data_IF_989916413137
#
_entry.id   IF_989916413137
#
_cell.length_a   1.000
_cell.length_b   1.000
_cell.length_c   1.000
_cell.angle_alpha   90.00
_cell.angle_beta   90.00
_cell.angle_gamma   90.00
#
_symmetry.space_group_name_H-M   'P 1'
#
loop_
_entity.id
_entity.type
_entity.pdbx_description
1 polymer ?
#
# COMPACT_ATOMS: atom_id res chain seq x y z
N UNK A 1 -13.72 -44.15 4.76
CA UNK A 1 -14.35 -42.80 4.05
C UNK A 1 -15.85 -43.38 3.81
N UNK A 2 -16.80 -43.27 4.46
CA UNK A 2 -17.99 -43.78 4.24
C UNK A 2 -19.81 -42.78 5.02
N UNK A 3 -18.96 -41.63 6.62
CA UNK A 3 -19.75 -41.25 7.36
C UNK A 3 -19.91 -40.02 7.04
N UNK A 4 -19.05 -39.24 6.31
CA UNK A 4 -19.03 -37.89 6.07
C UNK A 4 -19.93 -37.11 5.02
N UNK A 5 -20.40 -37.99 3.90
CA UNK A 5 -21.38 -37.96 2.83
C UNK A 5 -22.73 -37.84 3.33
N UNK A 6 -23.73 -38.62 4.61
CA UNK A 6 -25.04 -38.99 4.70
C UNK A 6 -25.29 -37.04 4.82
N UNK A 7 -24.67 -36.70 5.60
CA UNK A 7 -24.85 -35.49 6.91
C UNK A 7 -25.13 -34.09 6.02
N UNK A 8 -24.48 -33.87 4.79
CA UNK A 8 -24.88 -33.13 3.19
C UNK A 8 -26.13 -33.11 2.35
N UNK A 9 -26.52 -34.66 2.99
CA UNK A 9 -27.76 -35.03 1.75
C UNK A 9 -29.27 -34.58 2.33
N UNK A 10 -28.92 -34.56 4.08
CA UNK A 10 -29.84 -34.10 4.43
C UNK A 10 -30.41 -32.57 5.24
N UNK A 11 -29.63 -31.67 4.78
CA UNK A 11 -29.82 -30.09 5.01
C UNK A 11 -30.23 -29.32 3.90
N UNK A 12 -30.50 -30.01 2.16
CA UNK A 12 -30.85 -29.76 1.23
C UNK A 12 -32.84 -29.55 1.43
N UNK A 13 -33.00 -30.75 1.95
CA UNK A 13 -34.32 -30.94 1.91
C UNK A 13 -35.47 -30.19 2.49
N UNK A 14 -35.12 -29.32 3.11
CA UNK A 14 -35.80 -28.25 4.21
C UNK A 14 -36.03 -26.63 3.95
N UNK A 15 -36.66 -26.11 2.78
CA UNK A 15 -36.67 -24.44 2.75
C UNK A 15 -38.42 -24.66 1.76
N UNK A 16 -38.97 -24.81 2.57
CA UNK A 16 -40.71 -24.25 1.30
C UNK A 16 -40.67 -22.63 0.95
N UNK A 17 -41.16 -22.90 -0.27
CA UNK A 17 -41.13 -21.30 -1.08
C UNK A 17 -41.46 -20.11 -0.72
N UNK A 18 -40.78 -18.95 -0.54
CA UNK A 18 -41.43 -17.76 -0.41
C UNK A 18 -41.67 -17.30 -2.66
N UNK A 19 -42.56 -17.21 -2.79
CA UNK A 19 -42.72 -16.61 -3.95
C UNK A 19 -43.20 -14.91 -2.96
N UNK A 20 -42.38 -13.98 -4.21
CA UNK A 20 -43.29 -12.83 -4.61
C UNK A 20 -41.99 -12.12 -5.77
N UNK A 21 -42.68 -11.50 -6.53
CA UNK A 21 -42.12 -11.44 -7.69
C UNK A 21 -41.25 -10.20 -8.48
N UNK A 22 -40.30 -10.18 -8.85
CA UNK A 22 -40.01 -8.93 -9.87
C UNK A 22 -38.90 -9.92 -10.80
N UNK A 23 -39.24 -9.76 -12.26
CA UNK A 23 -38.41 -10.30 -13.39
C UNK A 23 -37.15 -9.35 -13.31
N UNK A 24 -35.69 -10.21 -13.66
CA UNK A 24 -34.49 -9.61 -14.32
C UNK A 24 -34.50 -9.88 -16.01
N UNK A 25 -34.56 -9.18 -16.23
CA UNK A 25 -34.20 -9.00 -18.04
C UNK A 25 -33.29 -9.07 -18.75
N UNK A 26 -32.62 -10.76 -18.54
CA UNK A 26 -31.78 -11.26 -19.39
C UNK A 26 -31.77 -10.82 -20.69
N UNK A 27 -30.87 -10.00 -21.67
CA UNK A 27 -30.78 -9.45 -22.81
C UNK A 27 -29.17 -10.58 -22.86
N UNK A 28 -29.32 -11.57 -23.27
CA UNK A 28 -27.89 -12.29 -24.74
C UNK A 28 -27.84 -10.92 -25.33
N UNK A 29 -27.06 -10.71 -26.15
CA UNK A 29 -26.22 -10.33 -27.16
C UNK A 29 -25.26 -11.24 -27.31
N UNK A 30 -25.20 -12.56 -27.96
CA UNK A 30 -24.08 -12.78 -29.03
C UNK A 30 -24.11 -12.19 -30.51
N UNK A 31 -23.19 -11.63 -30.67
CA UNK A 31 -22.35 -12.48 -32.26
C UNK A 31 -21.29 -11.35 -32.51
N UNK A 32 -20.30 -12.08 -33.22
CA UNK A 32 -19.42 -11.75 -33.88
C UNK A 32 -19.37 -11.47 -35.46
N UNK A 33 -18.33 -11.05 -36.17
CA UNK A 33 -17.69 -9.96 -36.39
C UNK A 33 -17.57 -9.93 -37.65
N UNK A 34 -17.70 -8.30 -38.14
CA UNK A 34 -17.20 -8.27 -39.64
C UNK A 34 -16.35 -6.60 -39.62
N UNK A 35 -15.98 -6.75 -41.05
CA UNK A 35 -14.70 -5.40 -40.84
C UNK A 35 -15.03 -4.47 -42.01
N UNK A 36 -14.47 -3.11 -41.02
CA UNK A 36 -14.04 -2.53 -41.78
C UNK A 36 -14.45 -1.25 -43.03
N UNK A 37 -14.26 0.35 -42.83
CA UNK A 37 -14.86 1.47 -43.91
C UNK A 37 -16.28 2.05 -43.52
N UNK A 38 -16.29 3.70 -43.46
CA UNK A 38 -16.03 4.16 -44.52
C UNK A 38 -15.99 5.81 -43.50
N UNK A 39 -14.87 6.35 -44.22
CA UNK A 39 -14.54 7.96 -44.11
C UNK A 39 -15.37 8.94 -44.61
N UNK A 40 -16.12 9.84 -43.74
CA UNK A 40 -16.48 10.70 -44.17
C UNK A 40 -16.00 12.12 -43.28
N UNK A 41 -15.59 13.55 -43.58
CA UNK A 41 -14.99 14.56 -43.12
C UNK A 41 -15.42 15.83 -43.40
N UNK A 42 -15.67 16.53 -41.95
CA UNK A 42 -15.96 18.33 -41.92
C UNK A 42 -16.93 18.84 -42.29
N UNK A 43 -17.89 19.95 -41.76
CA UNK A 43 -18.21 21.20 -42.20
C UNK A 43 -19.54 22.16 -41.92
N UNK A 44 -19.08 23.24 -40.82
CA UNK A 44 -19.59 24.09 -40.43
C UNK A 44 -20.53 24.54 -41.27
N UNK A 45 -21.91 24.93 -40.62
CA UNK A 45 -22.17 26.69 -40.47
C UNK A 45 -23.34 27.14 -39.73
N UNK A 46 -23.08 28.07 -39.03
CA UNK A 46 -24.26 29.43 -38.11
C UNK A 46 -25.22 29.80 -38.50
N UNK A 47 -26.35 30.25 -37.71
CA UNK A 47 -26.85 31.98 -37.73
C UNK A 47 -28.43 31.62 -38.33
N UNK A 48 -29.37 32.20 -37.21
CA UNK A 48 -29.82 33.52 -36.37
C UNK A 48 -30.92 33.72 -35.45
N UNK A 49 -30.71 34.28 -34.41
CA UNK A 49 -31.63 35.25 -33.76
C UNK A 49 -33.36 34.77 -33.25
N UNK A 50 -33.52 35.34 -31.96
CA UNK A 50 -34.37 36.06 -31.52
C UNK A 50 -34.89 35.65 -30.19
N UNK A 51 -35.35 36.50 -29.40
CA UNK A 51 -34.85 38.00 -29.24
C UNK A 51 -34.90 38.17 -27.75
N UNK A 52 -34.82 39.22 -27.10
CA UNK A 52 -35.00 40.01 -25.72
C UNK A 52 -36.34 40.80 -25.66
N UNK A 53 -36.46 41.46 -24.76
CA UNK A 53 -35.78 42.16 -22.95
C UNK A 53 -36.32 41.78 -21.92
N UNK A 54 -36.08 42.31 -20.74
CA UNK A 54 -34.72 43.10 -19.99
C UNK A 54 -35.25 42.61 -18.67
N UNK A 55 -33.87 42.78 -17.48
CA UNK A 55 -33.63 43.98 -16.78
C UNK A 55 -32.18 43.62 -15.75
N UNK A 56 -31.47 44.59 -15.08
CA UNK A 56 -30.89 45.16 -14.89
C UNK A 56 -30.45 44.98 -13.61
N UNK A 57 -29.17 44.49 -13.06
CA UNK A 57 -28.23 44.50 -11.79
C UNK A 57 -27.30 44.09 -11.82
N UNK A 58 -26.15 45.03 -11.88
CA UNK A 58 -24.97 44.46 -11.96
C UNK A 58 -23.95 43.95 -10.21
N UNK A 59 -23.52 43.07 -10.45
CA UNK A 59 -22.64 42.25 -9.70
C UNK A 59 -20.77 41.64 -10.38
N UNK A 60 -20.26 42.31 -9.83
CA UNK A 60 -18.54 41.94 -9.89
C UNK A 60 -17.96 40.77 -10.77
N UNK A 61 -17.64 41.41 -11.77
CA UNK A 61 -16.06 39.66 -11.53
C UNK A 61 -16.17 38.37 -10.63
N UNK A 62 -16.12 37.79 -10.63
CA UNK A 62 -15.75 36.51 -9.45
C UNK A 62 -15.16 35.62 -10.75
N UNK A 63 -13.32 36.35 -10.00
CA UNK A 63 -12.00 35.56 -10.38
C UNK A 63 -12.04 34.57 -10.06
N UNK A 64 -11.98 33.57 -11.42
CA UNK A 64 -11.44 31.86 -11.47
C UNK A 64 -10.46 31.69 -9.96
N UNK A 65 -10.71 31.27 -9.18
CA UNK A 65 -9.54 31.07 -8.40
C UNK A 65 -9.19 29.72 -8.35
N UNK A 66 -8.05 29.38 -9.75
CA UNK A 66 -7.73 28.95 -9.77
C UNK A 66 -6.35 28.20 -8.94
N UNK A 67 -7.07 26.79 -8.56
CA UNK A 67 -6.82 26.50 -7.01
C UNK A 67 -4.83 25.81 -7.10
N UNK A 68 -4.48 27.33 -6.16
CA UNK A 68 -2.93 27.19 -6.13
C UNK A 68 -2.43 26.46 -4.90
N UNK A 69 -2.12 25.26 -4.89
CA UNK A 69 -1.96 24.19 -4.16
C UNK A 69 -1.24 24.70 -3.56
N UNK A 70 -1.23 25.20 -2.14
CA UNK A 70 -0.67 25.85 -1.29
C UNK A 70 0.63 25.06 -0.52
N UNK A 71 1.96 24.98 -0.31
CA UNK A 71 3.24 24.41 0.26
C UNK A 71 2.61 24.55 1.97
N UNK A 72 2.95 23.27 2.79
CA UNK A 72 2.40 23.93 4.78
C UNK A 72 2.69 24.73 4.83
N UNK A 73 2.05 25.20 5.55
CA UNK A 73 2.53 26.69 6.21
C UNK A 73 3.59 26.55 7.22
N UNK A 74 4.37 27.87 7.20
CA UNK A 74 5.09 27.87 8.57
C UNK A 74 4.56 26.80 9.77
N UNK A 75 3.77 27.43 10.58
CA UNK A 75 2.65 26.94 11.77
C UNK A 75 3.42 25.25 11.13
N UNK A 76 2.01 24.94 10.35
CA UNK A 76 1.90 23.46 10.29
C UNK A 76 3.29 22.84 10.18
N UNK A 77 4.07 22.89 9.68
CA UNK A 77 5.84 22.47 9.35
C UNK A 77 6.78 22.11 11.16
N UNK A 78 6.36 23.40 11.72
CA UNK A 78 6.51 23.68 13.31
C UNK A 78 5.76 22.24 13.83
N UNK A 79 4.55 22.59 14.02
CA UNK A 79 3.59 21.50 14.75
C UNK A 79 3.84 20.25 14.61
N UNK A 80 4.50 19.85 12.99
CA UNK A 80 4.45 18.60 12.29
C UNK A 80 5.92 18.13 13.10
N UNK A 81 6.64 19.02 13.10
CA UNK A 81 8.25 18.23 13.64
C UNK A 81 8.40 18.38 14.99
N UNK A 82 7.26 19.11 15.79
CA UNK A 82 7.26 18.38 17.44
C UNK A 82 6.72 17.04 17.28
N UNK A 83 5.75 16.54 16.45
CA UNK A 83 4.87 15.56 16.99
C UNK A 83 5.84 14.33 15.95
N UNK A 84 6.73 15.01 15.40
CA UNK A 84 7.44 13.66 14.51
C UNK A 84 9.02 13.82 15.87
N UNK A 85 8.99 14.03 16.41
CA UNK A 85 10.47 14.69 17.43
C UNK A 85 10.10 13.65 18.61
N UNK A 86 8.73 14.32 19.06
CA UNK A 86 7.55 13.79 20.57
C UNK A 86 7.64 12.01 20.01
N UNK A 87 7.27 11.78 18.64
CA UNK A 87 7.45 10.34 18.86
C UNK A 87 8.21 9.83 18.82
N UNK A 88 9.65 10.58 18.08
CA UNK A 88 11.00 9.62 17.99
C UNK A 88 11.20 9.81 19.65
N UNK A 89 11.42 10.57 20.28
CA UNK A 89 11.69 10.52 21.74
C UNK A 89 11.05 9.76 22.55
N UNK A 90 10.00 9.52 22.56
CA UNK A 90 9.06 8.47 22.84
C UNK A 90 8.90 7.02 22.27
N UNK A 91 9.51 6.82 21.77
CA UNK A 91 9.85 5.47 21.14
C UNK A 91 11.34 4.85 21.21
N UNK A 92 11.87 5.89 22.41
CA UNK A 92 13.31 5.97 22.51
C UNK A 92 14.32 5.70 21.14
N UNK A 93 14.20 5.93 20.73
CA UNK A 93 14.48 6.15 19.23
C UNK A 93 16.18 6.58 19.12
N UNK A 94 16.89 5.51 19.04
CA UNK A 94 18.80 5.71 18.74
C UNK A 94 19.00 5.06 17.23
N UNK A 95 19.95 6.11 16.73
CA UNK A 95 20.10 5.85 15.15
C UNK A 95 21.23 4.25 14.98
N UNK A 96 20.27 2.94 14.59
CA UNK A 96 21.81 1.99 14.15
C UNK A 96 22.89 2.00 13.71
N UNK A 97 22.52 3.43 12.68
CA UNK A 97 23.69 3.68 11.72
C UNK A 97 24.06 2.73 11.10
N UNK A 98 23.03 2.00 10.38
CA UNK A 98 22.99 0.72 9.67
C UNK A 98 23.88 0.96 8.33
N UNK A 99 24.91 0.01 8.51
CA UNK A 99 25.78 0.23 6.63
C UNK A 99 25.40 -0.07 5.68
N UNK A 100 25.63 0.57 4.86
CA UNK A 100 24.92 0.39 3.62
C UNK A 100 25.56 -0.99 2.65
N UNK A 101 25.03 -2.48 2.08
CA UNK A 101 25.21 -3.17 1.86
C UNK A 101 25.95 -3.21 0.75
N UNK A 102 27.11 -3.28 -0.22
CA UNK A 102 27.43 -2.82 -1.23
C UNK A 102 27.83 -3.98 -1.95
N UNK A 103 27.45 -5.58 -1.44
CA UNK A 103 26.84 -6.30 -2.14
C UNK A 103 25.86 -6.55 -2.40
N UNK A 104 24.83 -6.56 -1.65
CA UNK A 104 23.36 -6.60 -1.72
C UNK A 104 23.12 -5.46 -3.04
N UNK A 105 23.58 -4.58 -2.86
CA UNK A 105 23.12 -3.26 -4.34
C UNK A 105 24.21 -4.06 -5.59
N UNK A 106 25.15 -4.86 -5.60
CA UNK A 106 25.38 -5.00 -6.76
C UNK A 106 24.76 -6.30 -7.20
N UNK A 107 24.36 -7.04 -6.07
CA UNK A 107 23.60 -8.52 -6.70
C UNK A 107 22.28 -7.72 -7.19
N UNK A 108 21.67 -6.64 -6.27
CA UNK A 108 19.71 -6.23 -6.70
C UNK A 108 20.37 -5.61 -8.32
N UNK A 109 21.13 -4.65 -8.68
CA UNK A 109 21.66 -4.30 -9.60
C UNK A 109 21.22 -5.22 -10.77
N UNK A 110 22.27 -6.43 -10.73
CA UNK A 110 23.14 -7.15 -11.45
C UNK A 110 21.66 -8.18 -11.89
N UNK A 111 20.80 -8.12 -11.04
CA UNK A 111 19.23 -8.97 -11.36
C UNK A 111 19.02 -8.20 -12.41
N UNK A 112 18.59 -6.96 -11.81
CA UNK A 112 17.23 -5.66 -12.24
C UNK A 112 17.58 -6.33 -13.81
N UNK A 113 19.31 -5.57 -14.17
CA UNK A 113 19.78 -5.43 -15.78
C UNK A 113 19.56 -6.53 -16.60
N UNK A 114 19.40 -8.42 -15.95
CA UNK A 114 18.93 -9.32 -16.64
C UNK A 114 17.42 -9.01 -17.64
N UNK A 115 16.76 -8.51 -16.12
CA UNK A 115 15.14 -8.63 -16.57
C UNK A 115 15.01 -7.33 -17.78
N UNK A 116 16.40 -6.95 -18.69
CA UNK A 116 16.20 -6.44 -20.28
C UNK A 116 15.03 -5.41 -20.44
N UNK A 117 14.53 -4.91 -19.74
CA UNK A 117 13.24 -3.66 -19.34
C UNK A 117 13.58 -2.37 -19.44
N UNK A 118 12.75 -1.97 -20.55
CA UNK A 118 13.01 -0.56 -20.75
C UNK A 118 12.40 0.59 -19.92
N UNK A 119 13.40 0.39 -18.75
CA UNK A 119 13.12 1.63 -17.68
C UNK A 119 14.00 2.64 -17.68
N UNK A 120 13.51 3.78 -17.30
CA UNK A 120 14.33 4.64 -17.04
C UNK A 120 15.67 5.29 -16.23
N UNK A 121 17.11 4.98 -16.55
CA UNK A 121 17.94 4.91 -15.46
C UNK A 121 17.97 5.17 -14.01
N UNK A 122 17.03 6.54 -13.58
CA UNK A 122 16.76 6.96 -12.62
C UNK A 122 15.79 6.12 -11.54
N UNK A 123 15.06 5.83 -12.47
CA UNK A 123 13.80 4.98 -12.10
C UNK A 123 14.29 3.70 -11.31
N UNK A 124 15.25 3.32 -12.44
CA UNK A 124 16.37 1.93 -11.82
C UNK A 124 17.36 2.46 -10.80
N UNK A 125 17.97 3.33 -10.71
CA UNK A 125 18.76 3.72 -9.29
C UNK A 125 17.57 3.86 -8.21
N UNK A 126 16.70 4.96 -8.17
CA UNK A 126 15.91 4.54 -7.14
C UNK A 126 14.79 3.92 -6.47
N UNK A 127 14.78 2.73 -7.62
CA UNK A 127 14.30 1.34 -7.07
C UNK A 127 15.07 0.46 -6.36
N UNK A 128 16.55 0.27 -6.84
CA UNK A 128 17.42 -0.46 -6.12
C UNK A 128 17.73 0.34 -4.93
N UNK A 129 17.93 1.56 -4.72
CA UNK A 129 18.91 2.21 -3.23
C UNK A 129 17.28 1.93 -2.75
N UNK A 130 16.31 2.39 -3.04
CA UNK A 130 15.00 2.32 -1.82
C UNK A 130 14.80 0.75 -1.30
N UNK A 131 14.95 -0.17 -2.00
CA UNK A 131 15.04 -1.55 -1.71
C UNK A 131 15.95 -2.20 -0.91
N UNK A 132 16.78 -1.68 -1.43
CA UNK A 132 18.17 -2.13 -0.74
C UNK A 132 18.44 -1.10 0.95
N UNK A 133 18.14 -0.09 1.02
CA UNK A 133 18.20 0.71 2.31
C UNK A 133 16.88 0.18 2.98
N UNK A 134 15.54 -0.24 2.45
CA UNK A 134 14.94 -0.92 3.33
C UNK A 134 14.74 -2.07 4.20
N UNK A 135 15.84 -3.11 3.21
CA UNK A 135 15.88 -4.21 3.03
C UNK A 135 17.50 -4.17 4.44
N UNK A 136 17.76 -3.49 4.06
CA UNK A 136 19.24 -3.60 5.14
C UNK A 136 18.64 -2.88 6.86
N UNK A 137 17.87 -1.58 6.61
CA UNK A 137 17.27 -1.79 7.81
C UNK A 137 16.64 -2.24 8.78
N UNK A 138 14.72 -2.44 7.93
CA UNK A 138 14.32 -3.48 8.70
C UNK A 138 14.94 -4.73 8.37
N UNK A 139 15.21 -5.17 8.03
CA UNK A 139 15.29 -6.39 7.50
C UNK A 139 17.05 -7.34 8.03
N UNK A 140 17.73 -6.24 8.16
CA UNK A 140 19.07 -6.64 8.54
C UNK A 140 19.27 -7.46 9.59
N UNK A 141 18.51 -8.40 10.34
CA UNK A 141 18.51 -9.45 11.23
C UNK A 141 18.21 -10.61 10.12
N UNK A 142 17.89 -10.55 8.70
CA UNK A 142 17.95 -11.97 8.26
C UNK A 142 19.44 -11.51 7.53
N UNK A 143 18.87 -13.32 6.84
CA UNK A 143 20.24 -13.83 6.22
C UNK A 143 20.12 -13.56 5.07
N UNK A 144 21.42 -13.40 4.62
CA UNK A 144 21.95 -12.42 2.97
C UNK A 144 20.94 -12.85 1.70
N UNK A 145 20.63 -14.23 1.81
CA UNK A 145 19.35 -14.72 0.51
C UNK A 145 17.86 -14.18 1.31
N UNK A 146 18.11 -14.15 2.49
CA UNK A 146 16.31 -13.20 2.79
C UNK A 146 16.74 -11.86 2.46
N UNK A 147 17.48 -10.89 2.68
CA UNK A 147 17.29 -9.72 2.86
C UNK A 147 17.73 -9.54 1.38
N UNK A 148 18.48 -10.51 0.29
CA UNK A 148 18.66 -10.42 -1.32
C UNK A 148 16.90 -10.72 -1.98
N UNK A 149 16.46 -11.56 -1.59
CA UNK A 149 14.53 -12.15 -1.36
C UNK A 149 13.90 -10.07 -1.39
N UNK A 150 14.30 -9.89 -0.32
CA UNK A 150 13.36 -8.87 0.49
C UNK A 150 13.75 -7.82 -0.29
N UNK A 151 14.91 -7.49 -0.57
CA UNK A 151 15.12 -5.68 -1.98
C UNK A 151 14.66 -6.51 -2.88
N UNK A 152 14.96 -7.43 -3.90
CA UNK A 152 13.71 -7.97 -4.98
C UNK A 152 12.41 -7.36 -5.08
N UNK A 153 11.99 -8.57 -4.06
CA UNK A 153 10.02 -8.20 -3.56
C UNK A 153 10.09 -6.63 -3.64
N UNK A 154 10.73 -5.73 -3.08
CA UNK A 154 10.60 -4.40 -2.15
C UNK A 154 10.83 -3.56 -3.70
N UNK A 155 11.83 -3.73 -4.29
CA UNK A 155 11.93 -3.38 -6.19
C UNK A 155 10.74 -3.75 -6.68
N UNK A 156 10.29 -4.30 -7.00
CA UNK A 156 9.15 -5.04 -7.81
C UNK A 156 7.82 -4.75 -7.32
N UNK A 157 7.53 -4.39 -6.09
CA UNK A 157 6.66 -3.46 -5.44
C UNK A 157 6.53 -2.27 -5.47
N UNK A 158 7.77 -1.54 -5.31
CA UNK A 158 7.91 0.33 -5.24
C UNK A 158 7.85 0.61 -7.18
N UNK A 159 8.18 -0.45 -8.10
CA UNK A 159 8.22 -0.02 -9.49
C UNK A 159 6.65 -0.35 -9.67
N UNK A 160 6.26 -1.58 -9.33
CA UNK A 160 4.65 -1.88 -9.43
C UNK A 160 3.84 -0.76 -9.27
N UNK A 161 4.37 -0.05 -8.27
CA UNK A 161 3.17 1.47 -8.06
C UNK A 161 3.44 2.34 -9.50
N UNK A 162 5.06 3.14 -9.72
CA UNK A 162 4.99 3.30 -10.75
C UNK A 162 4.28 2.88 -12.35
N UNK A 163 4.24 1.88 -12.16
CA UNK A 163 3.84 1.20 -13.64
C UNK A 163 2.27 1.04 -13.16
N UNK A 164 1.42 0.75 -12.03
CA UNK A 164 0.40 0.82 -11.47
C UNK A 164 -0.65 2.39 -12.32
N UNK A 165 0.21 3.52 -11.62
CA UNK A 165 -0.32 4.92 -11.84
C UNK A 165 -0.25 4.83 -13.48
N UNK A 166 0.51 3.96 -14.21
CA UNK A 166 0.37 4.39 -15.83
C UNK A 166 -0.77 3.63 -16.18
N UNK A 167 -0.50 2.45 -16.12
CA UNK A 167 -1.89 1.17 -16.42
C UNK A 167 -2.10 0.67 -15.02
N UNK A 168 -3.69 1.01 -14.41
CA UNK A 168 -3.84 0.62 -13.50
C UNK A 168 -4.84 -0.43 -14.05
N UNK A 169 -4.86 -0.58 -14.78
CA UNK A 169 -5.49 -2.57 -15.41
C UNK A 169 -4.11 -3.51 -15.43
N UNK A 170 -3.33 -3.12 -15.22
CA UNK A 170 -2.29 -4.53 -15.04
C UNK A 170 -1.76 -4.41 -13.76
N UNK A 171 -2.37 -3.98 -12.81
CA UNK A 171 -2.21 -4.25 -11.29
C UNK A 171 -3.68 -4.69 -11.01
N UNK A 172 -4.76 -4.39 -11.48
CA UNK A 172 -5.84 -5.03 -11.00
C UNK A 172 -5.98 -6.14 -11.68
N UNK A 173 -5.40 -6.95 -12.67
CA UNK A 173 -5.08 -8.47 -13.59
C UNK A 173 -4.21 -8.98 -12.64
N UNK A 174 -3.41 -8.74 -11.84
CA UNK A 174 -2.43 -9.55 -10.82
C UNK A 174 -2.93 -10.82 -10.92
N UNK A 175 -3.76 -10.62 -9.65
CA UNK A 175 -4.53 -11.92 -8.78
C UNK A 175 -5.44 -12.72 -10.03
N UNK A 176 -5.72 -12.58 -10.85
CA UNK A 176 -6.77 -13.08 -11.57
C UNK A 176 -5.61 -14.04 -12.61
N UNK A 177 -4.48 -13.59 -13.00
CA UNK A 177 -3.81 -14.30 -14.11
C UNK A 177 -2.94 -14.99 -12.80
N UNK A 178 -2.17 -14.31 -12.13
CA UNK A 178 -1.31 -15.18 -10.84
C UNK A 178 -2.34 -17.13 -10.67
N UNK A 179 -3.71 -16.25 -10.09
CA UNK A 179 -4.44 -17.82 -9.75
C UNK A 179 -5.05 -18.82 -11.30
N UNK A 180 -4.24 -18.38 -12.67
CA UNK A 180 -4.90 -19.09 -13.68
C UNK A 180 -3.37 -19.67 -14.22
N UNK A 181 -2.66 -19.16 -13.79
CA UNK A 181 -0.97 -19.40 -14.32
C UNK A 181 -0.89 -18.61 -15.53
N UNK A 182 -1.27 -17.70 -15.79
CA UNK A 182 -1.42 -16.26 -17.17
C UNK A 182 -0.33 -15.89 -16.47
N UNK A 183 0.74 -15.35 -17.84
CA UNK A 183 2.03 -14.40 -17.99
C UNK A 183 1.21 -13.22 -16.93
N UNK A 184 2.06 -12.40 -16.15
CA UNK A 184 1.39 -10.79 -15.70
C UNK A 184 1.49 -9.81 -16.98
N UNK A 185 0.39 -9.08 -16.41
CA UNK A 185 0.55 -7.62 -17.66
C UNK A 185 1.50 -6.72 -17.83
N UNK A 186 2.79 -6.89 -17.00
CA UNK A 186 4.18 -6.07 -16.91
C UNK A 186 4.96 -7.63 -16.63
N UNK A 187 5.88 -7.23 -17.09
CA UNK A 187 7.37 -8.47 -16.77
C UNK A 187 7.98 -8.11 -15.54
N UNK A 188 7.84 -6.93 -14.51
CA UNK A 188 8.21 -6.60 -13.21
C UNK A 188 7.07 -7.53 -12.63
N UNK A 189 5.93 -7.69 -12.71
CA UNK A 189 4.95 -9.03 -12.04
C UNK A 189 4.91 -10.26 -12.11
N UNK A 190 5.53 -10.53 -13.42
CA UNK A 190 6.42 -12.09 -13.72
C UNK A 190 7.22 -12.17 -12.68
N UNK A 191 8.24 -11.40 -12.46
CA UNK A 191 9.56 -11.52 -11.29
C UNK A 191 8.83 -11.55 -10.10
N UNK A 192 8.35 -10.33 -9.55
CA UNK A 192 6.85 -10.63 -8.50
C UNK A 192 6.67 -12.07 -8.15
N UNK A 193 5.54 -12.29 -9.27
CA UNK A 193 5.00 -14.13 -9.50
C UNK A 193 6.17 -15.07 -9.34
N UNK A 194 7.39 -14.75 -9.76
CA UNK A 194 8.58 -15.99 -9.30
C UNK A 194 8.45 -15.52 -7.71
N UNK A 195 9.14 -14.33 -7.19
CA UNK A 195 9.38 -14.48 -6.10
C UNK A 195 8.30 -15.22 -5.12
N UNK A 196 6.96 -15.26 -5.43
CA UNK A 196 5.98 -15.55 -4.59
C UNK A 196 6.02 -17.02 -4.30
N UNK A 197 6.29 -17.85 -5.72
CA UNK A 197 6.56 -18.96 -5.35
C UNK A 197 7.72 -19.63 -4.48
N UNK A 198 8.53 -18.93 -4.59
CA UNK A 198 9.17 -19.51 -3.95
C UNK A 198 9.40 -19.23 -2.45
N UNK A 199 8.38 -18.41 -1.93
CA UNK A 199 8.21 -17.81 -0.49
C UNK A 199 8.31 -18.90 0.44
N UNK A 200 7.95 -20.23 0.10
CA UNK A 200 7.63 -21.35 0.90
C UNK A 200 9.65 -21.80 1.09
N UNK A 201 10.09 -21.29 0.40
CA UNK A 201 11.54 -22.21 0.57
C UNK A 201 12.05 -21.17 1.93
N UNK A 202 12.00 -19.73 2.06
CA UNK A 202 12.15 -18.60 2.88
C UNK A 202 11.28 -18.91 4.32
N UNK A 203 10.34 -18.34 4.22
CA UNK A 203 9.37 -18.61 5.34
C UNK A 203 8.15 -19.53 6.02
N UNK A 204 8.68 -19.26 7.11
CA UNK A 204 6.67 -20.61 7.74
C UNK A 204 5.62 -20.26 6.84
N UNK A 205 5.07 -21.54 6.52
CA UNK A 205 4.08 -21.71 5.93
C UNK A 205 2.66 -20.11 6.20
N UNK A 206 2.34 -20.49 7.23
CA UNK A 206 1.85 -19.02 7.59
C UNK A 206 2.31 -17.98 6.93
N UNK A 207 3.71 -17.57 7.36
CA UNK A 207 4.34 -16.37 6.51
C UNK A 207 4.38 -16.12 5.07
N UNK A 208 4.87 -17.17 4.66
CA UNK A 208 4.65 -17.47 2.95
C UNK A 208 3.13 -17.51 2.74
N UNK A 209 2.28 -17.69 3.21
CA UNK A 209 0.51 -17.53 2.95
C UNK A 209 0.13 -15.73 3.17
N UNK A 210 0.71 -15.42 4.44
CA UNK A 210 0.34 -13.87 4.31
C UNK A 210 1.51 -13.15 3.33
N UNK A 211 2.49 -13.27 2.87
CA UNK A 211 3.04 -13.00 2.01
C UNK A 211 2.61 -13.02 0.90
N UNK A 212 1.90 -14.22 0.21
CA UNK A 212 1.12 -14.12 -1.10
C UNK A 212 0.12 -13.61 -1.05
N UNK A 213 -0.38 -13.94 -0.29
CA UNK A 213 -1.94 -12.90 0.08
C UNK A 213 -1.95 -11.62 0.48
N UNK A 214 -1.11 -11.00 1.15
CA UNK A 214 -0.84 -9.54 1.51
C UNK A 214 -0.52 -9.08 -0.22
N UNK A 215 0.37 -9.85 -0.41
CA UNK A 215 1.22 -9.08 -2.17
C UNK A 215 -0.27 -8.91 -2.88
N UNK A 216 -1.18 -9.80 -3.08
CA UNK A 216 -2.79 -9.70 -3.59
C UNK A 216 -3.43 -8.82 -3.40
N UNK A 217 -3.49 -8.14 -1.99
CA UNK A 217 -4.38 -7.56 -1.39
C UNK A 217 -3.65 -6.38 -1.69
N UNK A 218 -2.25 -6.00 -1.45
CA UNK A 218 -1.70 -4.86 -1.64
C UNK A 218 -1.84 -3.89 -3.29
N UNK A 219 -1.66 -5.15 -4.33
CA UNK A 219 -1.97 -4.56 -5.60
C UNK A 219 -3.35 -4.39 -5.52
N UNK A 220 -4.01 -5.22 -5.18
CA UNK A 220 -5.95 -4.99 -5.31
C UNK A 220 -6.53 -4.07 -4.95
N UNK A 221 -5.58 -3.31 -3.42
CA UNK A 221 -5.65 -2.05 -3.01
C UNK A 221 -5.04 -0.86 -3.74
N UNK A 222 -3.98 -0.79 -3.87
CA UNK A 222 -3.25 0.13 -5.17
C UNK A 222 -4.18 0.39 -6.49
N UNK A 223 -4.78 -0.56 -7.24
CA UNK A 223 -6.00 -0.28 -7.90
C UNK A 223 -7.42 0.57 -7.53
N UNK A 224 -7.89 0.22 -6.21
CA UNK A 224 -8.64 0.86 -5.66
C UNK A 224 -7.85 2.32 -5.02
N UNK A 225 -7.09 2.64 -4.74
CA UNK A 225 -6.55 4.03 -4.70
C UNK A 225 -6.00 4.51 -5.72
N UNK A 226 -5.98 4.18 -6.88
CA UNK A 226 -6.19 5.00 -8.06
C UNK A 226 -7.68 5.24 -8.97
N UNK A 227 -8.38 4.17 -8.44
CA UNK A 227 -10.09 3.90 -9.32
C UNK A 227 -10.82 5.44 -8.13
N UNK A 228 -10.27 5.68 -6.94
CA UNK A 228 -10.84 6.23 -5.85
C UNK A 228 -10.34 7.74 -5.88
N UNK A 229 -9.12 7.96 -6.44
CA UNK A 229 -8.10 9.25 -6.38
C UNK A 229 -9.08 10.43 -6.04
N UNK A 230 -10.51 10.38 -6.74
CA UNK A 230 -11.54 11.79 -7.16
C UNK A 230 -12.94 11.78 -5.77
N UNK A 231 -12.59 9.90 -5.10
CA UNK A 231 -13.85 10.01 -3.92
C UNK A 231 -13.71 10.63 -3.26
N UNK A 232 -14.73 11.62 -3.22
CA UNK A 232 -15.21 12.37 -1.94
C UNK A 232 -15.41 10.80 -0.53
N UNK A 233 -14.93 11.21 0.62
CA UNK A 233 -15.10 10.35 1.52
C UNK A 233 -16.11 10.75 2.53
N UNK A 234 -16.62 9.71 2.64
CA UNK A 234 -18.38 10.58 3.60
C UNK A 234 -17.70 9.78 4.64
N UNK A 235 -18.56 11.38 5.19
CA UNK A 235 -18.43 11.69 7.35
C UNK A 235 -18.93 10.47 7.64
N UNK A 236 -18.33 9.54 8.60
CA UNK A 236 -18.81 8.30 9.42
C UNK A 236 -18.43 7.05 8.83
N UNK A 237 -17.79 7.13 7.83
CA UNK A 237 -16.82 6.46 6.88
C UNK A 237 -15.23 5.92 7.68
N UNK A 238 -15.62 5.83 8.98
CA UNK A 238 -14.20 5.75 9.76
C UNK A 238 -13.51 4.68 9.86
N UNK A 239 -13.74 3.19 9.41
CA UNK A 239 -13.46 2.40 9.04
C UNK A 239 -12.67 2.62 7.94
N UNK A 240 -12.79 3.12 6.68
CA UNK A 240 -12.67 3.05 5.59
C UNK A 240 -11.24 3.60 5.00
N UNK A 241 -10.35 4.46 6.05
CA UNK A 241 -8.95 4.83 5.81
C UNK A 241 -8.46 3.74 6.56
N UNK A 242 -8.63 3.34 7.26
CA UNK A 242 -7.36 2.19 8.12
C UNK A 242 -7.43 0.57 6.99
N UNK A 243 -9.05 0.45 6.24
CA UNK A 243 -9.67 -0.48 5.59
C UNK A 243 -8.67 -0.38 4.42
N UNK A 244 -8.21 0.73 3.60
CA UNK A 244 -7.81 0.96 2.70
C UNK A 244 -5.95 0.58 3.35
N UNK A 245 -5.45 1.43 4.08
CA UNK A 245 -4.37 1.32 4.59
C UNK A 245 -3.69 -0.04 5.00
N UNK A 246 -4.10 -0.95 5.71
CA UNK A 246 -3.91 -2.41 6.11
C UNK A 246 -3.50 -3.40 4.43
N UNK A 247 -4.27 -2.92 3.81
CA UNK A 247 -4.44 -3.82 2.03
C UNK A 247 -3.17 -2.76 2.14
N UNK A 248 -3.19 -1.86 0.69
CA UNK A 248 -2.52 -1.16 0.12
C UNK A 248 -0.95 -1.29 0.88
N UNK A 249 -0.79 -0.75 1.67
CA UNK A 249 0.68 -0.35 2.90
C UNK A 249 1.30 -1.42 3.08
N UNK A 250 1.03 -2.90 2.44
CA UNK A 250 1.50 -4.05 2.75
C UNK A 250 2.08 -4.42 3.95
N UNK A 251 1.31 -4.35 5.13
CA UNK A 251 1.40 -4.28 6.70
C UNK A 251 1.36 -5.94 6.77
N UNK A 252 0.76 -7.30 6.01
CA UNK A 252 0.91 -8.89 5.98
C UNK A 252 2.50 -9.18 5.88
N UNK A 253 3.09 -9.37 4.62
CA UNK A 253 3.73 -8.85 3.69
C UNK A 253 5.50 -9.03 4.54
N UNK A 254 5.47 -7.54 5.09
CA UNK A 254 6.81 -6.98 5.64
C UNK A 254 6.64 -7.51 7.15
N UNK A 255 5.56 -7.38 7.53
CA UNK A 255 5.45 -8.38 9.13
C UNK A 255 6.26 -9.15 9.00
N UNK A 256 5.52 -10.68 8.34
CA UNK A 256 5.78 -11.67 8.26
C UNK A 256 7.17 -11.93 7.72
N UNK A 257 7.84 -11.09 7.13
CA UNK A 257 9.71 -10.72 6.72
C UNK A 257 10.32 -10.72 7.52
N UNK A 258 9.93 -10.33 8.97
CA UNK A 258 10.68 -10.72 9.93
C UNK A 258 11.47 -12.05 10.57
N UNK A 259 10.56 -12.89 9.84
CA UNK A 259 10.28 -14.48 11.04
C UNK A 259 10.68 -15.47 9.70
N UNK A 260 11.90 -15.64 9.81
CA UNK A 260 12.35 -16.35 8.52
C UNK A 260 12.22 -18.23 9.03
N UNK A 261 11.68 -18.98 8.41
CA UNK A 261 11.58 -20.37 8.68
C UNK A 261 12.30 -20.68 9.36
N UNK A 262 14.23 -20.87 9.29
CA UNK A 262 14.73 -21.27 10.14
C UNK A 262 15.38 -20.39 11.19
N UNK A 263 14.07 -19.21 12.10
CA UNK A 263 14.50 -18.46 13.64
C UNK A 263 13.63 -19.11 14.19
N UNK A 264 12.54 -20.86 14.29
CA UNK A 264 11.92 -21.05 15.35
C UNK A 264 11.57 -22.04 14.51
N UNK A 265 11.13 -23.22 15.43
CA UNK A 265 10.50 -24.00 14.81
C UNK A 265 8.71 -24.47 14.59
N UNK A 266 7.98 -23.17 15.56
CA UNK A 266 6.54 -22.95 14.97
C UNK A 266 6.52 -21.87 15.09
N UNK A 267 5.26 -21.15 14.17
CA UNK A 267 4.65 -19.77 14.25
C UNK A 267 4.23 -19.54 15.52
N UNK A 268 3.64 -20.46 16.21
CA UNK A 268 2.96 -19.79 17.33
C UNK A 268 3.19 -19.10 18.47
N UNK A 269 4.58 -19.23 18.29
CA UNK A 269 5.26 -18.75 19.71
C UNK A 269 5.30 -16.95 19.06
N UNK A 270 4.94 -16.52 17.99
CA UNK A 270 4.55 -14.99 17.96
C UNK A 270 3.55 -14.21 16.73
N UNK A 271 2.80 -15.42 16.68
CA UNK A 271 1.47 -14.75 16.09
C UNK A 271 0.47 -14.14 16.76
N UNK A 272 0.32 -13.87 18.05
CA UNK A 272 -0.44 -13.01 18.89
C UNK A 272 0.38 -11.11 18.58
N UNK A 273 1.71 -11.17 17.82
CA UNK A 273 2.12 -10.23 18.22
C UNK A 273 1.76 -9.52 16.55
N UNK A 274 2.15 -9.98 15.68
CA UNK A 274 1.38 -9.61 14.25
C UNK A 274 0.88 -8.55 14.28
N UNK A 275 -0.11 -8.60 14.71
CA UNK A 275 -1.65 -7.38 14.27
C UNK A 275 -0.98 -6.16 14.83
N UNK A 276 -0.22 -6.03 16.26
CA UNK A 276 0.29 -4.62 16.65
C UNK A 276 1.53 -4.35 15.87
N UNK A 277 2.22 -5.78 15.30
CA UNK A 277 3.27 -5.05 14.58
C UNK A 277 2.61 -4.47 13.11
N UNK A 278 2.12 -4.94 12.61
CA UNK A 278 1.10 -4.41 11.55
C UNK A 278 0.72 -3.31 11.38
N UNK A 279 -0.18 -2.84 12.89
CA UNK A 279 -0.08 -1.41 12.93
C UNK A 279 0.20 -0.79 13.40
N UNK A 280 1.53 -0.75 14.27
CA UNK A 280 3.12 0.23 14.50
C UNK A 280 3.67 0.25 13.01
N UNK A 281 3.48 -0.73 12.70
CA UNK A 281 4.48 -0.72 11.16
C UNK A 281 3.53 0.18 10.05
N UNK A 282 2.26 -0.02 9.69
CA UNK A 282 1.49 0.64 9.43
C UNK A 282 1.05 2.58 9.53
N UNK A 283 1.31 3.14 10.80
CA UNK A 283 0.87 3.95 11.47
C UNK A 283 2.69 4.71 11.70
N UNK A 284 3.38 4.25 11.88
CA UNK A 284 4.86 4.78 11.78
C UNK A 284 5.50 5.54 10.86
N UNK A 285 5.17 4.79 9.47
CA UNK A 285 5.32 5.40 8.04
C UNK A 285 5.43 6.89 7.82
N UNK A 286 6.61 7.79 8.34
CA UNK A 286 6.80 8.67 8.54
C UNK A 286 6.72 9.50 7.11
N UNK A 287 5.62 9.73 6.64
CA UNK A 287 5.91 9.76 5.25
C UNK A 287 4.58 11.07 4.86
N UNK A 288 3.80 11.51 5.90
CA UNK A 288 3.07 12.40 5.98
C UNK A 288 3.48 13.78 5.71
N UNK A 289 5.07 13.96 5.78
CA UNK A 289 5.76 15.52 5.44
C UNK A 289 6.05 15.34 3.97
N UNK A 290 6.41 14.62 3.84
CA UNK A 290 6.56 14.49 2.25
C UNK A 290 5.18 14.49 1.73
N UNK A 291 4.32 14.70 1.63
CA UNK A 291 2.74 14.13 1.28
C UNK A 291 2.53 15.20 1.33
N UNK A 292 2.17 16.27 2.17
CA UNK A 292 2.36 17.45 2.34
C UNK A 292 2.80 18.23 1.68
N UNK A 293 4.23 18.18 1.48
CA UNK A 293 4.34 19.11 0.58
C UNK A 293 4.48 18.84 -1.24
N UNK A 294 4.30 17.43 -1.35
CA UNK A 294 3.58 16.98 -2.68
C UNK A 294 1.99 17.79 -2.86
N UNK A 295 1.57 17.81 -1.93
CA UNK A 295 -0.14 18.05 -1.73
C UNK A 295 -1.30 17.18 -2.26
N UNK A 296 -0.25 15.43 -1.69
CA UNK A 296 -0.69 14.15 -1.79
C UNK A 296 -1.93 14.06 -0.80
N UNK A 297 -3.05 14.45 -1.00
CA UNK A 297 -4.76 14.44 -0.20
C UNK A 297 -4.87 12.68 -0.25
N UNK A 298 -4.95 11.76 -0.61
CA UNK A 298 -5.16 10.18 -1.26
C UNK A 298 -4.49 9.85 -0.29
N UNK A 299 -4.06 9.87 1.12
CA UNK A 299 -3.37 9.20 1.98
C UNK A 299 -4.00 9.12 3.29
N UNK A 300 -3.74 8.32 4.31
CA UNK A 300 -4.09 7.53 5.10
C UNK A 300 -4.70 8.71 6.18
N UNK A 301 -4.15 9.53 6.45
CA UNK A 301 -4.52 10.81 7.77
C UNK A 301 -5.46 11.64 7.14
N UNK A 302 -5.47 11.85 5.95
CA UNK A 302 -6.23 12.80 5.01
C UNK A 302 -7.84 12.14 5.18
N UNK A 303 -7.18 11.00 4.82
CA UNK A 303 -8.83 10.25 4.31
C UNK A 303 -9.63 9.97 5.57
N UNK A 304 -8.57 9.71 6.83
CA UNK A 304 -9.66 9.55 8.43
C UNK A 304 -9.47 10.96 8.70
N UNK A 305 -9.02 12.09 8.75
CA UNK A 305 -9.71 13.80 8.73
C UNK A 305 -10.71 14.21 8.34
N UNK A 306 -10.96 13.59 6.76
CA UNK A 306 -12.62 13.65 6.08
C UNK A 306 -13.04 12.37 6.90
N UNK A 307 -12.94 11.05 7.07
CA UNK A 307 -13.99 10.06 7.61
C UNK A 307 -14.74 10.56 9.22
N UNK A 308 -13.69 11.23 9.90
CA UNK A 308 -13.75 11.62 11.37
C UNK A 308 -14.12 13.26 11.62
N UNK A 309 -14.21 14.04 10.66
CA UNK A 309 -14.70 15.56 10.53
C UNK A 309 -13.31 15.85 11.21
N UNK A 310 -12.23 15.42 11.84
CA UNK A 310 -11.08 16.58 12.39
C UNK A 310 -10.16 16.63 11.31
N UNK A 311 -8.87 18.12 11.79
CA UNK A 311 -7.75 18.31 11.19
C UNK A 311 -6.70 16.79 11.11
N UNK A 312 -6.25 17.02 9.93
CA UNK A 312 -5.28 15.90 9.77
C UNK A 312 -4.12 16.04 10.58
N UNK A 313 -3.74 17.44 11.45
CA UNK A 313 -2.71 17.33 12.58
C UNK A 313 -2.87 16.52 13.31
N UNK A 314 -4.55 16.59 14.23
CA UNK A 314 -5.28 15.91 15.25
C UNK A 314 -5.09 14.40 15.26
N UNK A 315 -5.74 14.02 13.79
CA UNK A 315 -5.43 12.86 13.07
C UNK A 315 -4.22 12.07 13.54
N UNK A 316 -2.76 12.66 13.14
CA UNK A 316 -1.85 12.28 13.67
C UNK A 316 -0.95 12.24 15.10
N UNK A 317 -1.28 12.81 15.46
CA UNK A 317 -1.44 12.86 17.08
C UNK A 317 -2.03 11.82 17.78
N UNK A 318 -3.65 11.34 17.49
CA UNK A 318 -3.91 10.29 17.60
C UNK A 318 -3.25 8.55 17.35
N UNK A 319 -3.12 8.77 16.01
CA UNK A 319 -1.97 7.99 15.42
C UNK A 319 -0.68 8.07 16.48
N UNK A 320 -0.17 8.92 16.51
CA UNK A 320 0.88 8.67 17.41
C UNK A 320 0.96 7.85 18.89
N UNK A 321 -0.58 8.60 19.70
CA UNK A 321 -0.84 7.83 20.98
C UNK A 321 -0.91 6.06 20.32
N UNK A 322 -1.61 5.80 19.19
CA UNK A 322 -2.04 4.32 19.27
C UNK A 322 -1.39 3.42 18.70
N UNK A 323 0.02 3.76 18.10
CA UNK A 323 1.44 3.52 17.54
C UNK A 323 1.87 3.15 18.71
N UNK A 324 2.36 4.22 19.25
CA UNK A 324 2.82 4.11 20.76
C UNK A 324 2.08 3.20 22.11
N UNK A 325 0.99 2.76 21.50
CA UNK A 325 -0.07 1.60 22.43
C UNK A 325 0.55 0.39 22.51
N UNK A 326 0.36 0.56 20.39
CA UNK A 326 0.55 -1.31 19.94
C UNK A 326 2.10 -1.55 19.93
N UNK A 327 3.37 -0.82 20.55
CA UNK A 327 4.78 -1.04 20.64
C UNK A 327 4.67 -1.64 22.19
N UNK A 328 3.81 -0.77 23.30
CA UNK A 328 3.57 -1.31 24.44
C UNK A 328 3.09 -2.24 25.14
N UNK A 329 2.06 -2.66 24.04
CA UNK A 329 1.27 -4.04 23.63
C UNK A 329 2.26 -5.32 23.50
N UNK A 330 3.15 -5.14 22.46
CA UNK A 330 4.08 -6.05 21.71
C UNK A 330 4.86 -6.05 23.04
N UNK A 331 5.50 -5.60 23.82
CA UNK A 331 6.57 -5.17 24.89
C UNK A 331 5.41 -6.65 26.24
N UNK A 332 4.46 -5.99 26.14
CA UNK A 332 3.61 -7.10 27.35
C UNK A 332 3.53 -8.47 26.72
N UNK A 333 3.14 -8.77 26.03
CA UNK A 333 2.55 -9.64 24.95
C UNK A 333 4.41 -10.33 24.80
N UNK A 334 5.19 -10.43 24.75
CA UNK A 334 6.51 -10.77 24.25
C UNK A 334 6.96 -11.09 26.29
N UNK A 335 7.21 -10.47 26.96
CA UNK A 335 7.21 -10.83 28.22
C UNK A 335 8.47 -11.15 28.92
N UNK A 336 8.70 -12.40 28.77
CA UNK A 336 10.07 -12.74 29.28
C UNK A 336 10.98 -13.59 28.19
N UNK A 337 10.51 -13.52 26.69
CA UNK A 337 11.16 -13.83 25.39
C UNK A 337 12.30 -12.89 25.43
N UNK A 338 13.08 -13.27 25.65
CA UNK A 338 14.58 -12.42 25.47
C UNK A 338 15.04 -11.95 23.69
N UNK A 339 14.51 -13.18 23.18
CA UNK A 339 14.59 -13.61 21.52
C UNK A 339 13.89 -12.89 20.68
N UNK A 340 12.94 -12.89 21.32
CA UNK A 340 11.76 -12.17 20.27
C UNK A 340 11.55 -10.86 20.93
N UNK A 341 12.10 -10.64 22.05
CA UNK A 341 12.25 -8.73 22.73
C UNK A 341 13.25 -8.43 21.77
N UNK A 342 14.57 -8.99 21.05
CA UNK A 342 15.33 -8.20 20.81
C UNK A 342 15.44 -8.09 19.28
N UNK A 343 14.66 -9.14 18.40
CA UNK A 343 14.16 -8.70 17.18
C UNK A 343 13.30 -7.63 17.01
N UNK A 344 12.24 -7.69 17.84
CA UNK A 344 11.17 -6.35 18.22
C UNK A 344 11.67 -4.92 17.90
N UNK A 345 13.06 -5.03 19.31
CA UNK A 345 13.44 -3.99 18.96
C UNK A 345 14.45 -3.25 18.33
N UNK A 346 14.97 -4.47 17.06
CA UNK A 346 15.85 -4.11 16.48
C UNK A 346 15.14 -3.68 15.70
N UNK A 347 13.57 -4.55 14.91
CA UNK A 347 12.83 -3.96 13.99
C UNK A 347 12.08 -2.57 14.28
N UNK A 348 12.42 -1.85 15.54
CA UNK A 348 11.52 -0.73 16.05
C UNK A 348 12.92 0.04 15.51
N UNK A 349 13.55 -0.10 16.49
CA UNK A 349 15.39 1.10 16.10
C UNK A 349 15.17 0.90 14.56
N UNK A 350 15.21 0.23 13.60
CA UNK A 350 15.97 0.09 12.30
C UNK A 350 15.16 0.36 11.14
N UNK A 351 14.05 0.52 11.70
CA UNK A 351 12.38 0.87 10.79
C UNK A 351 12.29 2.35 11.28
N UNK A 352 12.45 2.74 12.11
CA UNK A 352 12.98 4.20 12.45
C UNK A 352 13.41 4.94 11.75
N UNK A 353 14.61 3.88 11.77
CA UNK A 353 16.22 4.93 11.24
C UNK A 353 16.06 4.59 9.51
N UNK A 354 15.02 3.74 9.07
CA UNK A 354 14.83 4.17 7.36
C UNK A 354 13.96 5.74 7.24
N UNK A 355 12.82 5.26 7.59
CA UNK A 355 12.19 6.90 7.69
C UNK A 355 13.15 7.98 7.95
N UNK A 356 13.86 8.40 8.89
CA UNK A 356 14.13 9.27 9.26
C UNK A 356 15.92 9.48 8.38
N UNK A 357 16.83 8.41 7.73
CA UNK A 357 18.15 8.53 7.04
C UNK A 357 17.64 8.52 5.81
N UNK A 358 16.55 7.75 4.98
CA UNK A 358 16.52 8.06 3.71
C UNK A 358 16.07 9.05 2.89
N UNK A 359 16.82 9.39 2.27
CA UNK A 359 16.08 11.04 1.55
C UNK A 359 14.43 11.05 0.71
N UNK A 360 13.93 10.09 0.85
CA UNK A 360 12.73 10.27 0.48
C UNK A 360 11.82 10.78 1.47
N UNK A 361 11.71 10.87 2.67
CA UNK A 361 10.69 11.27 3.81
C UNK A 361 11.62 12.47 4.22
N UNK A 362 12.98 13.13 3.75
CA UNK A 362 13.13 13.97 3.97
C UNK A 362 13.25 14.83 5.04
N UNK A 363 13.62 13.64 6.37
CA UNK A 363 13.60 14.11 7.93
C UNK A 363 14.92 14.23 8.21
N UNK A 364 15.86 13.69 7.13
CA UNK A 364 17.39 13.60 7.88
C UNK A 364 18.06 14.66 8.81
N UNK A 365 17.25 16.15 9.06
CA UNK A 365 17.21 17.19 9.76
C UNK A 365 16.67 17.59 10.84
N UNK A 366 15.71 16.33 11.19
CA UNK A 366 14.34 16.02 12.21
C UNK A 366 14.80 15.78 13.15
N UNK A 367 15.73 14.44 13.03
CA UNK A 367 16.15 13.64 14.39
C UNK A 367 17.46 14.05 15.20
#
# INVERSE_FOLDING_TARGET
MSTLLSYISTALSRTTPFQHGCKPVLRFVVEAPSNTFIHVTHASDHILSSGCPSEISTISSVSEDSGLQSKPSHVQNVELRQIVHGFLSRSDYRPPNTPNDAILRAKISAEIDRWSLDIDPTMISKMVETSCWYAETAFGHTSPEHRYYIALYTACMLYGEDVGNQDPTAVSQFARRLVRGEPQAHPIFDHLAGLLKDAHLYWTDVGADAIITGTIDALSATFIEFATTDMTIAPSATRYPWYLRSRAGGGPQYTHFMFMRSWRETAETYLQILPDIEHWTLGTNLSFYKEEIAGETNNYVHLRAAAEQIPPLEVLRQLTEEVLDSARKIEKIIGQDKELATLWQRYLQSYLEFSVRTPRYRLANWA
#
